data_IF_375984466332
#
_entry.id   IF_375984466332
#
_cell.length_a   1.000
_cell.length_b   1.000
_cell.length_c   1.000
_cell.angle_alpha   90.00
_cell.angle_beta   90.00
_cell.angle_gamma   90.00
#
_symmetry.space_group_name_H-M   'P 1'
#
loop_
_entity.id
_entity.type
_entity.pdbx_description
1 polymer ?
#
# COMPACT_ATOMS: atom_id res chain seq x y z
N UNK A 1 -1.87 -9.32 31.88
CA UNK A 1 -1.86 -7.99 32.75
C UNK A 1 -3.19 -7.22 32.09
N UNK A 2 -4.08 -6.33 32.89
CA UNK A 2 -5.02 -6.07 32.53
C UNK A 2 -5.05 -5.14 31.45
N UNK A 3 -6.40 -4.83 30.98
CA UNK A 3 -6.55 -4.30 29.45
C UNK A 3 -6.43 -2.76 29.43
N UNK A 4 -5.82 -2.00 31.05
CA UNK A 4 -5.86 -0.82 31.22
C UNK A 4 -4.62 -0.55 31.88
N UNK A 5 -3.48 -0.90 32.04
CA UNK A 5 -2.05 -0.84 32.74
C UNK A 5 -1.28 0.29 32.57
N UNK A 6 -1.55 1.59 31.11
CA UNK A 6 -1.96 2.46 30.89
C UNK A 6 -2.46 3.82 31.41
N UNK A 7 -3.67 3.24 32.01
CA UNK A 7 -4.61 4.15 32.72
C UNK A 7 -4.55 4.63 34.04
N UNK A 8 -3.54 3.84 34.50
CA UNK A 8 -3.58 4.04 36.30
C UNK A 8 -2.64 5.14 36.28
N UNK A 9 -2.35 6.21 35.71
CA UNK A 9 -1.90 7.64 35.27
C UNK A 9 -3.29 8.36 35.87
N UNK A 10 -4.31 8.22 34.69
CA UNK A 10 -5.19 9.25 35.04
C UNK A 10 -6.08 9.23 36.22
N UNK A 11 -5.71 8.25 37.10
CA UNK A 11 -6.65 8.11 38.54
C UNK A 11 -6.51 9.58 39.40
N UNK A 12 -6.90 10.99 39.10
CA UNK A 12 -7.02 11.78 39.77
C UNK A 12 -8.40 12.57 40.41
N UNK A 13 -8.90 12.91 41.21
CA UNK A 13 -10.20 13.06 41.65
C UNK A 13 -10.33 14.90 40.86
N UNK A 14 -10.80 15.20 40.20
CA UNK A 14 -11.06 16.38 40.17
C UNK A 14 -12.72 16.76 40.41
N UNK A 15 -13.77 17.56 41.08
CA UNK A 15 -14.77 17.60 40.73
C UNK A 15 -15.04 18.44 39.68
N UNK A 16 -15.96 17.82 39.21
CA UNK A 16 -16.09 17.40 37.60
C UNK A 16 -17.84 18.27 37.72
N UNK A 17 -17.51 19.24 36.83
CA UNK A 17 -18.50 20.01 36.06
C UNK A 17 -19.83 19.15 35.68
N UNK A 18 -21.25 20.31 35.93
CA UNK A 18 -22.39 20.01 35.55
C UNK A 18 -22.57 19.68 34.32
N UNK A 19 -21.82 19.17 33.07
CA UNK A 19 -22.33 18.95 31.98
C UNK A 19 -21.63 17.13 31.90
N UNK A 20 -21.53 16.32 33.48
CA UNK A 20 -21.24 15.01 32.95
C UNK A 20 -21.99 14.12 32.69
N UNK A 21 -23.38 14.23 33.27
CA UNK A 21 -24.44 13.58 33.09
C UNK A 21 -24.92 13.29 31.49
N UNK A 22 -24.80 14.05 30.86
CA UNK A 22 -24.78 14.00 29.56
C UNK A 22 -23.95 12.94 28.76
N UNK A 23 -22.29 13.03 29.39
CA UNK A 23 -21.35 12.29 28.96
C UNK A 23 -21.50 10.71 29.34
N UNK A 24 -21.64 11.13 30.59
CA UNK A 24 -22.11 9.47 31.71
C UNK A 24 -23.14 8.77 30.58
N UNK A 25 -24.18 9.21 30.51
CA UNK A 25 -25.13 9.03 29.67
C UNK A 25 -24.59 8.34 28.23
N UNK A 26 -23.86 9.34 27.22
CA UNK A 26 -23.91 9.20 26.40
C UNK A 26 -22.14 7.71 25.90
N UNK A 27 -21.12 7.95 27.37
CA UNK A 27 -20.60 6.51 27.44
C UNK A 27 -21.07 5.17 27.49
N UNK A 28 -22.12 5.27 28.94
CA UNK A 28 -23.31 4.36 29.07
C UNK A 28 -23.68 3.92 27.12
N UNK A 29 -24.51 4.83 26.77
CA UNK A 29 -25.02 4.57 25.23
C UNK A 29 -24.13 3.67 24.19
N UNK A 30 -23.21 4.25 24.05
CA UNK A 30 -21.81 3.60 23.26
C UNK A 30 -21.38 2.43 24.08
N UNK A 31 -21.59 2.23 25.47
CA UNK A 31 -20.40 1.38 26.23
C UNK A 31 -19.17 1.64 25.72
N UNK A 32 -18.43 2.76 26.02
CA UNK A 32 -17.06 3.55 26.24
C UNK A 32 -17.14 3.77 27.76
N UNK A 33 -16.04 3.70 28.43
CA UNK A 33 -15.50 4.15 29.50
C UNK A 33 -15.02 6.02 29.55
N UNK A 34 -15.12 6.76 30.51
CA UNK A 34 -15.18 7.74 30.87
C UNK A 34 -13.49 7.47 31.42
N UNK A 35 -12.12 7.91 30.65
CA UNK A 35 -11.69 8.62 31.41
C UNK A 35 -11.06 10.03 31.86
N UNK A 36 -10.61 10.71 32.44
CA UNK A 36 -10.96 12.02 33.38
C UNK A 36 -9.46 12.10 33.80
N UNK A 37 -8.48 13.57 33.36
CA UNK A 37 -7.65 13.60 34.36
C UNK A 37 -7.41 14.98 34.61
N UNK A 38 -6.04 15.47 35.15
CA UNK A 38 -5.96 16.86 35.18
C UNK A 38 -5.73 17.97 33.73
N UNK A 39 -5.96 16.90 32.43
CA UNK A 39 -5.76 17.71 31.38
C UNK A 39 -6.79 17.91 30.45
N UNK A 40 -7.90 17.52 31.17
CA UNK A 40 -9.02 16.92 30.75
C UNK A 40 -10.14 15.60 30.31
N UNK A 41 -11.21 15.22 30.26
CA UNK A 41 -12.07 14.14 29.66
C UNK A 41 -11.85 13.77 28.46
N UNK A 42 -11.51 11.78 28.02
CA UNK A 42 -12.44 11.86 27.13
C UNK A 42 -12.38 10.52 26.96
N UNK A 43 -13.69 9.63 26.19
CA UNK A 43 -14.53 8.35 25.97
C UNK A 43 -13.38 7.64 25.39
N UNK A 44 -13.05 6.17 25.94
CA UNK A 44 -12.52 5.49 25.44
C UNK A 44 -13.26 4.09 25.21
N UNK A 45 -13.32 3.51 24.12
CA UNK A 45 -13.61 2.39 23.73
C UNK A 45 -12.75 1.58 23.35
N UNK A 46 -12.69 0.07 23.68
CA UNK A 46 -11.95 -0.82 23.70
C UNK A 46 -12.55 -2.62 22.92
N UNK A 47 -12.45 -2.41 22.17
CA UNK A 47 -12.57 -4.04 21.54
C UNK A 47 -12.08 -5.19 21.18
N UNK A 48 -11.98 -6.00 21.22
CA UNK A 48 -10.76 -7.14 20.98
C UNK A 48 -11.13 -8.27 20.39
N UNK A 49 -10.34 -8.86 19.37
CA UNK A 49 -10.88 -9.36 18.36
C UNK A 49 -9.77 -10.87 18.65
N UNK A 50 -10.24 -12.30 18.63
CA UNK A 50 -9.29 -12.93 18.82
C UNK A 50 -8.68 -13.88 17.48
N UNK A 51 -7.89 -14.72 17.66
CA UNK A 51 -7.32 -14.92 16.46
C UNK A 51 -8.78 -15.76 15.47
N UNK A 52 -9.63 -16.39 15.51
CA UNK A 52 -10.36 -16.99 15.06
C UNK A 52 -11.11 -15.75 14.34
N UNK A 53 -11.09 -14.20 14.47
CA UNK A 53 -12.33 -13.44 13.80
C UNK A 53 -11.77 -13.32 12.37
N UNK A 54 -12.78 -13.50 11.65
CA UNK A 54 -12.90 -12.97 10.26
C UNK A 54 -12.86 -11.74 9.31
N UNK A 55 -12.10 -11.60 8.75
CA UNK A 55 -12.69 -9.90 8.26
C UNK A 55 -12.89 -10.36 6.60
N UNK A 56 -14.17 -10.96 6.10
CA UNK A 56 -14.43 -11.35 4.86
C UNK A 56 -13.54 -12.44 4.50
N UNK A 57 -12.74 -13.05 3.69
CA UNK A 57 -12.16 -14.18 3.17
C UNK A 57 -11.12 -14.50 4.05
N UNK A 58 -10.50 -13.63 5.09
CA UNK A 58 -9.30 -13.38 5.97
C UNK A 58 -9.61 -13.67 7.08
N UNK A 59 -8.89 -14.32 7.74
CA UNK A 59 -8.42 -14.42 9.24
C UNK A 59 -7.52 -13.98 10.11
N UNK A 60 -7.71 -13.50 11.52
CA UNK A 60 -6.44 -13.17 12.21
C UNK A 60 -5.84 -14.10 12.21
N UNK A 61 -6.11 -15.12 12.55
CA UNK A 61 -5.34 -16.90 12.81
C UNK A 61 -4.00 -16.38 11.25
N UNK A 62 -4.49 -16.48 10.08
CA UNK A 62 -3.27 -16.44 9.26
C UNK A 62 -2.15 -15.04 9.40
N UNK A 63 -2.96 -13.97 9.76
CA UNK A 63 -2.03 -12.75 10.13
C UNK A 63 -1.21 -13.25 10.73
N UNK A 64 -1.49 -14.00 11.99
CA UNK A 64 -0.73 -14.26 13.57
C UNK A 64 0.10 -15.22 13.12
N UNK A 65 -0.37 -15.77 12.41
CA UNK A 65 1.09 -17.00 11.86
C UNK A 65 1.87 -16.53 11.76
N UNK A 66 2.12 -15.20 10.91
CA UNK A 66 3.42 -14.16 10.36
C UNK A 66 4.62 -13.69 11.91
N UNK A 67 5.07 -14.07 11.88
CA UNK A 67 6.09 -13.64 13.15
C UNK A 67 6.30 -12.53 12.57
N UNK A 68 6.88 -11.29 11.29
CA UNK A 68 7.24 -10.97 10.75
C UNK A 68 6.88 -10.30 9.87
N UNK A 69 6.59 -8.79 9.25
CA UNK A 69 6.39 -7.82 8.20
C UNK A 69 7.78 -7.93 7.42
N UNK A 70 7.81 -8.59 5.94
CA UNK A 70 9.01 -7.88 4.69
C UNK A 70 8.86 -6.66 5.23
N UNK A 71 10.16 -5.87 5.96
CA UNK A 71 10.14 -4.38 5.55
C UNK A 71 10.30 -3.89 4.27
N UNK A 72 10.80 -4.68 3.41
CA UNK A 72 11.14 -4.76 2.22
C UNK A 72 10.30 -4.39 1.07
N UNK A 73 8.93 -4.90 1.64
CA UNK A 73 7.55 -4.62 0.87
C UNK A 73 6.84 -3.53 1.14
N UNK A 74 7.17 -2.75 1.68
CA UNK A 74 7.24 -1.39 2.17
C UNK A 74 8.37 -0.26 1.73
N UNK A 75 7.74 0.70 0.92
CA UNK A 75 8.92 1.45 0.33
C UNK A 75 9.69 2.48 1.21
N UNK A 76 8.82 2.37 2.43
CA UNK A 76 9.04 3.69 3.36
C UNK A 76 9.43 3.64 4.73
N UNK A 77 9.50 1.78 4.86
CA UNK A 77 9.85 0.90 6.04
C UNK A 77 11.41 0.77 5.55
N UNK A 78 12.09 1.41 4.83
CA UNK A 78 13.92 1.11 4.82
C UNK A 78 14.04 0.99 6.14
N UNK A 79 14.58 -0.08 7.00
CA UNK A 79 14.84 -0.90 8.06
C UNK A 79 15.26 -1.57 7.88
N UNK A 80 17.11 -2.36 8.72
CA UNK A 80 17.21 -3.80 8.66
C UNK A 80 16.56 -4.21 9.67
N UNK A 81 15.52 -3.97 10.82
CA UNK A 81 15.11 -4.30 11.33
C UNK A 81 13.60 -5.24 10.85
N UNK A 82 13.34 -6.38 11.46
CA UNK A 82 12.26 -7.08 11.31
C UNK A 82 11.05 -6.31 11.98
N UNK A 83 9.95 -6.36 11.59
CA UNK A 83 8.67 -5.38 11.87
C UNK A 83 7.91 -6.58 12.44
N UNK A 84 7.76 -7.03 13.96
CA UNK A 84 7.35 -7.54 14.64
C UNK A 84 5.26 -7.28 14.45
N UNK A 85 4.58 -7.82 14.61
CA UNK A 85 2.74 -7.21 14.34
C UNK A 85 2.73 -6.52 15.67
N UNK A 86 3.65 -6.96 17.00
CA UNK A 86 3.56 -6.24 17.85
C UNK A 86 4.38 -4.82 18.43
N UNK A 87 4.88 -4.56 17.02
CA UNK A 87 5.45 -2.97 16.60
C UNK A 87 4.62 -2.00 15.91
N UNK A 88 3.40 -3.09 15.06
CA UNK A 88 2.64 -1.90 14.51
C UNK A 88 1.34 -1.18 15.61
N UNK A 89 1.00 -0.09 14.97
CA UNK A 89 0.31 0.56 15.90
C UNK A 89 -1.03 1.20 14.33
N UNK A 90 -1.94 1.01 14.16
CA UNK A 90 -2.67 1.01 13.00
C UNK A 90 -3.46 2.39 13.60
N UNK A 91 -3.98 3.62 12.52
CA UNK A 91 -4.10 4.55 13.34
C UNK A 91 -5.27 5.41 12.31
N UNK A 92 -6.19 5.53 12.40
CA UNK A 92 -7.09 5.98 11.98
C UNK A 92 -8.23 7.22 12.08
N UNK A 93 -8.64 8.23 11.76
CA UNK A 93 -9.05 9.54 12.75
C UNK A 93 -10.23 10.04 11.44
N UNK A 94 -11.06 10.34 12.30
CA UNK A 94 -12.23 11.27 11.70
C UNK A 94 -11.90 12.73 12.37
N UNK A 95 -12.25 13.28 11.92
CA UNK A 95 -12.34 14.88 11.86
C UNK A 95 -13.22 15.79 11.22
N UNK A 96 -13.39 17.20 12.59
CA UNK A 96 -14.32 18.29 12.42
C UNK A 96 -14.26 19.01 10.94
N UNK A 97 -13.15 18.59 10.04
CA UNK A 97 -13.66 18.82 8.40
C UNK A 97 -12.36 18.09 7.47
N UNK A 98 -12.71 18.17 6.05
CA UNK A 98 -11.75 17.72 5.26
C UNK A 98 -10.49 17.81 4.83
N UNK A 99 -9.79 18.63 5.44
CA UNK A 99 -8.65 19.22 5.11
C UNK A 99 -8.21 19.27 6.51
N UNK A 100 -6.35 19.20 6.82
CA UNK A 100 -6.02 19.16 8.01
C UNK A 100 -5.70 20.97 8.08
N UNK A 101 -6.23 21.53 7.83
CA UNK A 101 -6.47 23.53 8.55
C UNK A 101 -6.35 23.18 9.86
N UNK A 102 -5.75 24.44 10.20
CA UNK A 102 -5.58 24.28 11.85
C UNK A 102 -6.38 24.29 12.66
N UNK A 103 -7.40 24.64 12.79
CA UNK A 103 -9.00 24.71 12.83
C UNK A 103 -9.87 23.25 12.95
N UNK A 104 -9.16 22.29 12.40
CA UNK A 104 -9.76 21.07 12.60
C UNK A 104 -9.07 20.00 13.61
N UNK A 105 -10.10 19.88 14.05
CA UNK A 105 -9.90 18.46 15.26
C UNK A 105 -9.87 17.10 14.96
N UNK A 106 -9.27 16.70 15.12
CA UNK A 106 -9.94 14.62 15.69
C UNK A 106 -10.71 14.68 16.59
N UNK A 107 -11.84 14.11 16.54
CA UNK A 107 -12.59 14.21 17.60
C UNK A 107 -12.84 12.86 17.64
N UNK A 108 -12.41 11.61 17.07
CA UNK A 108 -12.00 10.56 17.08
C UNK A 108 -10.77 9.79 16.30
N UNK A 109 -9.99 9.34 17.14
CA UNK A 109 -8.85 8.66 16.99
C UNK A 109 -8.95 7.24 17.22
N UNK A 110 -9.42 6.91 16.11
CA UNK A 110 -9.37 4.93 16.39
C UNK A 110 -7.35 4.45 16.34
N UNK A 111 -6.77 3.57 17.17
CA UNK A 111 -5.75 3.07 17.44
C UNK A 111 -6.03 1.30 17.64
N UNK A 112 -5.10 0.59 16.23
CA UNK A 112 -5.40 -0.60 16.55
C UNK A 112 -3.79 -1.41 17.12
N UNK A 113 -3.82 -2.32 18.09
CA UNK A 113 -2.52 -3.13 18.62
C UNK A 113 -2.67 -4.19 18.66
N UNK A 114 -1.57 -5.19 18.02
CA UNK A 114 -1.54 -6.48 18.15
C UNK A 114 -1.11 -6.88 19.60
N UNK A 115 -1.34 -7.30 20.97
CA UNK A 115 -1.35 -7.79 22.03
C UNK A 115 -1.89 -9.06 22.65
N UNK A 116 -0.99 -9.82 23.39
CA UNK A 116 -1.52 -11.23 23.71
C UNK A 116 -1.92 -11.82 22.03
N UNK A 117 -1.61 -12.05 21.13
CA UNK A 117 -1.99 -12.69 19.74
C UNK A 117 -3.80 -12.59 19.74
N UNK A 118 -4.00 -11.15 20.05
CA UNK A 118 -5.13 -10.84 19.70
C UNK A 118 -4.90 -8.96 19.13
N UNK A 119 -6.07 -8.52 18.27
CA UNK A 119 -5.79 -7.49 17.56
C UNK A 119 -6.67 -6.39 18.63
N UNK A 120 -6.51 -5.49 19.51
CA UNK A 120 -6.79 -4.63 19.98
C UNK A 120 -7.17 -3.12 19.82
N UNK A 121 -8.48 -2.65 19.24
CA UNK A 121 -9.12 -1.75 18.84
C UNK A 121 -9.16 -0.50 19.92
N UNK A 122 -8.89 0.32 20.04
CA UNK A 122 -9.27 1.66 21.24
C UNK A 122 -9.45 2.40 20.43
N UNK A 123 -10.65 3.34 20.75
CA UNK A 123 -11.12 4.76 20.21
C UNK A 123 -11.06 5.64 21.17
N UNK A 124 -10.75 6.40 20.99
CA UNK A 124 -10.58 7.86 21.54
C UNK A 124 -11.87 8.82 21.25
N UNK A 125 -12.58 9.11 21.68
CA UNK A 125 -13.68 9.73 21.02
C UNK A 125 -13.58 11.00 22.59
N UNK A 126 -13.76 12.25 21.58
CA UNK A 126 -13.51 13.70 22.33
C UNK A 126 -14.92 14.16 22.33
N UNK A 127 -15.61 14.67 23.61
CA UNK A 127 -16.66 14.98 23.82
C UNK A 127 -16.84 16.45 23.76
N UNK A 128 -15.74 17.08 24.12
CA UNK A 128 -15.49 18.39 23.75
C UNK A 128 -14.48 18.96 23.31
N UNK A 129 -14.60 20.35 22.92
CA UNK A 129 -12.71 20.37 22.57
C UNK A 129 -11.74 20.87 23.44
N UNK A 130 -12.29 21.48 24.64
CA UNK A 130 -11.14 21.65 25.67
C UNK A 130 -10.52 20.77 26.60
N UNK A 131 -10.99 19.22 25.91
CA UNK A 131 -10.79 18.09 26.59
C UNK A 131 -9.17 17.38 25.93
N UNK A 132 -9.70 17.92 24.78
CA UNK A 132 -8.36 17.34 23.82
C UNK A 132 -6.74 16.83 24.30
N UNK A 133 -6.39 18.29 25.18
CA UNK A 133 -5.00 17.36 25.42
C UNK A 133 -4.49 16.21 26.50
N UNK A 134 -6.07 16.12 26.96
CA UNK A 134 -6.19 14.73 27.74
C UNK A 134 -6.02 13.14 26.82
N UNK A 135 -6.92 13.51 25.92
CA UNK A 135 -6.85 12.24 24.75
C UNK A 135 -6.15 12.33 24.14
N UNK A 136 -5.14 12.94 23.61
CA UNK A 136 -3.83 13.33 23.25
C UNK A 136 -2.38 12.20 23.87
N UNK A 137 -2.56 13.20 25.08
CA UNK A 137 -1.25 12.09 25.96
C UNK A 137 -1.68 10.80 26.08
N UNK A 138 -3.59 10.27 26.23
CA UNK A 138 -3.38 8.91 26.23
C UNK A 138 -3.53 8.14 25.11
N UNK A 139 -3.41 8.75 23.66
CA UNK A 139 -3.03 8.22 22.65
C UNK A 139 -1.40 8.17 22.54
N UNK A 140 -0.47 9.02 23.07
CA UNK A 140 1.11 9.24 23.24
C UNK A 140 1.76 7.95 23.90
N UNK A 141 0.95 7.28 25.10
CA UNK A 141 1.04 6.77 25.51
C UNK A 141 1.18 5.13 24.97
N UNK A 142 0.04 4.97 24.51
CA UNK A 142 -0.32 3.42 23.79
C UNK A 142 0.79 3.48 21.94
N UNK A 143 1.06 4.47 21.45
CA UNK A 143 1.87 4.43 20.51
C UNK A 143 3.92 4.64 20.96
N UNK A 144 4.16 4.81 22.60
CA UNK A 144 5.35 5.52 22.38
C UNK A 144 6.30 4.06 22.35
N UNK A 145 5.79 2.99 22.93
CA UNK A 145 6.46 1.35 22.86
C UNK A 145 6.29 0.81 21.28
N UNK A 146 5.30 1.38 20.29
CA UNK A 146 5.31 0.98 19.01
C UNK A 146 6.51 1.82 18.10
N UNK A 147 7.61 1.44 16.80
CA UNK A 147 8.31 1.39 15.82
C UNK A 147 7.77 1.52 14.56
N UNK A 148 6.25 1.27 14.24
CA UNK A 148 5.87 1.22 13.00
C UNK A 148 4.26 1.85 12.99
N UNK A 149 3.97 2.55 12.29
CA UNK A 149 2.70 3.45 12.54
C UNK A 149 2.49 2.98 11.34
N UNK A 150 0.90 2.19 11.00
CA UNK A 150 0.21 1.73 9.45
C UNK A 150 -1.08 2.78 9.93
N UNK A 151 -1.37 3.25 8.30
CA UNK A 151 -2.28 4.45 8.19
C UNK A 151 -3.20 3.81 6.76
N UNK A 152 -4.40 4.10 6.45
CA UNK A 152 -4.76 4.17 4.94
C UNK A 152 -4.70 5.69 4.26
N UNK A 153 -4.04 6.64 3.37
CA UNK A 153 -3.75 8.11 3.10
C UNK A 153 -3.18 8.93 4.18
N UNK A 154 -3.21 8.81 5.49
CA UNK A 154 -3.02 9.07 6.55
C UNK A 154 -1.45 9.84 6.69
N UNK A 155 -0.55 10.17 5.80
CA UNK A 155 0.74 10.72 5.37
C UNK A 155 -0.01 11.99 4.64
N UNK A 156 -0.84 12.25 4.20
CA UNK A 156 -1.13 13.27 3.47
C UNK A 156 -2.80 13.74 4.36
N UNK A 157 -3.18 13.44 5.81
CA UNK A 157 -4.28 13.36 6.86
C UNK A 157 -4.10 13.59 7.92
N UNK A 158 -4.13 12.16 8.42
CA UNK A 158 -4.01 11.52 9.70
C UNK A 158 -3.34 12.23 10.91
N UNK A 159 -1.42 11.79 10.13
CA UNK A 159 -0.87 12.25 10.80
C UNK A 159 -0.65 13.58 11.12
N UNK A 160 -0.29 14.36 9.67
CA UNK A 160 0.04 15.72 9.67
C UNK A 160 -0.86 16.48 10.52
N UNK A 161 -2.26 16.15 10.66
CA UNK A 161 -3.38 16.84 11.45
C UNK A 161 -2.65 16.50 12.70
N UNK A 162 -2.69 15.01 13.50
CA UNK A 162 -2.49 14.92 14.84
C UNK A 162 -1.23 15.42 15.67
N UNK A 163 -0.42 15.48 14.54
CA UNK A 163 1.65 15.96 14.93
C UNK A 163 1.04 18.00 14.86
N UNK A 164 -0.25 18.43 14.45
CA UNK A 164 -0.53 20.22 14.63
C UNK A 164 -1.40 19.99 15.74
N UNK A 165 -1.96 19.03 15.73
CA UNK A 165 -2.64 18.97 17.49
C UNK A 165 -1.82 19.25 18.16
N UNK A 166 -0.52 17.75 18.41
CA UNK A 166 0.12 17.75 19.88
C UNK A 166 1.14 19.47 19.76
N UNK A 167 1.35 20.11 18.53
CA UNK A 167 2.03 21.45 18.26
C UNK A 167 1.48 22.40 19.44
N UNK A 168 0.09 22.57 18.49
CA UNK A 168 -0.77 23.41 19.39
C UNK A 168 -1.05 23.36 20.82
N UNK A 169 -0.85 22.14 21.52
CA UNK A 169 -1.20 21.78 22.65
C UNK A 169 0.37 21.67 23.72
N UNK A 170 1.14 21.98 22.53
CA UNK A 170 2.46 22.43 23.08
C UNK A 170 3.34 20.88 23.85
N UNK A 171 2.49 19.86 23.29
CA UNK A 171 2.66 18.36 23.65
C UNK A 171 3.67 17.79 22.37
N UNK A 172 4.56 17.09 22.95
CA UNK A 172 5.72 15.96 22.07
C UNK A 172 4.66 14.50 21.16
N UNK A 173 4.79 15.53 20.32
CA UNK A 173 4.16 14.41 19.06
C UNK A 173 4.90 12.41 19.51
N UNK A 174 4.31 11.85 19.79
CA UNK A 174 4.65 10.45 19.71
C UNK A 174 4.90 9.73 18.35
N UNK A 175 4.68 10.24 17.01
CA UNK A 175 4.84 10.01 15.60
C UNK A 175 6.24 10.51 15.38
N UNK A 176 6.98 11.21 15.79
CA UNK A 176 8.25 11.98 15.46
C UNK A 176 9.27 10.36 15.06
N UNK A 177 9.72 10.02 13.92
CA UNK A 177 10.86 9.49 13.89
C UNK A 177 10.07 8.02 13.69
N UNK A 178 9.00 7.95 14.48
CA UNK A 178 8.41 6.30 13.56
C UNK A 178 8.28 6.22 12.53
N UNK A 179 8.51 4.26 11.92
CA UNK A 179 8.52 4.23 10.58
C UNK A 179 7.34 4.61 9.99
N UNK A 180 6.92 4.69 9.30
CA UNK A 180 5.24 4.76 8.21
C UNK A 180 5.26 4.26 6.95
N UNK A 181 3.63 3.08 7.24
CA UNK A 181 4.10 2.63 6.68
C UNK A 181 1.87 3.18 5.91
N UNK A 182 2.08 3.91 4.97
CA UNK A 182 0.55 4.05 4.38
C UNK A 182 0.22 3.91 3.07
N UNK A 183 -0.87 2.65 3.51
CA UNK A 183 -1.52 1.09 2.72
C UNK A 183 -1.79 2.23 1.27
N UNK A 184 -2.29 3.37 1.44
CA UNK A 184 -2.65 3.58 0.06
C UNK A 184 -2.20 3.70 -1.43
N UNK A 185 -1.13 4.11 -0.61
CA UNK A 185 0.83 4.13 -1.71
C UNK A 185 0.90 2.68 -1.97
N UNK A 186 1.14 2.32 -1.34
CA UNK A 186 0.97 0.88 -1.62
C UNK A 186 -0.44 0.00 -2.44
N UNK A 187 -1.20 -0.01 -1.99
CA UNK A 187 -2.04 -0.75 -2.34
C UNK A 187 -2.14 0.16 -4.53
N UNK A 188 -2.34 1.50 -4.37
CA UNK A 188 -1.93 1.81 -5.31
C UNK A 188 -1.14 1.62 -6.70
N UNK A 189 -0.10 1.59 -5.97
CA UNK A 189 0.92 0.60 -6.94
C UNK A 189 0.77 -0.90 -7.35
N UNK A 190 -0.44 -1.53 -6.90
CA UNK A 190 -0.14 -2.95 -7.30
C UNK A 190 -1.56 -3.23 -8.11
N UNK A 191 -3.05 -2.50 -7.71
CA UNK A 191 -4.01 -2.50 -7.65
C UNK A 191 -5.14 -0.91 -8.59
N UNK A 192 -4.28 -0.30 -9.04
CA UNK A 192 -4.64 0.92 -9.68
C UNK A 192 -5.13 0.73 -10.96
N UNK A 193 -6.61 0.81 -11.15
CA UNK A 193 -6.83 0.75 -12.67
C UNK A 193 -7.10 -0.77 -12.84
N UNK A 194 -6.97 -1.49 -11.55
CA UNK A 194 -7.74 -2.91 -11.82
C UNK A 194 -9.33 -2.99 -11.47
N UNK A 195 -9.38 -1.63 -9.97
CA UNK A 195 -10.89 -1.72 -9.80
C UNK A 195 -11.43 -0.10 -10.50
N UNK A 196 -12.45 0.16 -10.53
CA UNK A 196 -13.21 1.63 -10.20
C UNK A 196 -12.61 2.82 -9.73
N UNK A 197 -11.80 2.29 -8.04
CA UNK A 197 -10.84 3.18 -7.40
C UNK A 197 -9.90 2.49 -6.57
N UNK A 198 -9.36 3.31 -5.61
CA UNK A 198 -8.22 2.46 -4.62
C UNK A 198 -8.83 3.01 -3.70
N UNK A 199 -9.90 3.51 -3.29
CA UNK A 199 -10.56 3.87 -2.06
C UNK A 199 -10.45 2.47 -0.92
N UNK A 200 -10.76 3.10 0.68
CA UNK A 200 -10.38 1.70 1.30
C UNK A 200 -11.49 0.81 1.23
N UNK A 201 -12.54 1.61 1.19
CA UNK A 201 -13.66 0.11 1.06
C UNK A 201 -14.09 -0.54 -0.51
N UNK A 202 -13.53 0.24 -0.93
CA UNK A 202 -13.45 -0.64 -2.55
C UNK A 202 -12.41 -1.86 -2.36
N UNK A 203 -11.00 -1.64 -2.14
CA UNK A 203 -10.17 -2.24 -1.54
C UNK A 203 -10.65 -3.98 -0.73
N UNK A 204 -10.98 -3.16 0.90
CA UNK A 204 -11.66 -3.76 1.25
C UNK A 204 -12.59 -5.09 0.64
N UNK A 205 -13.37 -4.09 0.05
CA UNK A 205 -14.76 -5.19 -0.60
C UNK A 205 -13.58 -6.26 -1.76
N UNK A 206 -12.84 -5.75 -2.93
CA UNK A 206 -12.24 -6.33 -3.89
C UNK A 206 -11.03 -7.52 -3.55
N UNK A 207 -10.64 -6.70 -2.28
CA UNK A 207 -9.22 -8.13 -1.79
C UNK A 207 -9.71 -8.48 -0.60
N UNK A 208 -10.54 -8.35 0.26
CA UNK A 208 -10.94 -8.82 1.48
C UNK A 208 -12.17 -9.67 1.07
N UNK A 209 -13.28 -9.27 0.25
CA UNK A 209 -14.56 -9.78 0.18
C UNK A 209 -15.36 -9.21 1.02
N UNK A 210 -15.17 -8.06 1.45
CA UNK A 210 -15.97 -7.48 2.74
C UNK A 210 -17.09 -6.89 1.87
N UNK A 211 -18.33 -6.56 2.25
CA UNK A 211 -19.54 -5.46 1.90
C UNK A 211 -20.01 -5.24 3.24
N UNK A 212 -19.78 -4.10 3.44
CA UNK A 212 -20.22 -2.81 4.57
C UNK A 212 -21.61 -2.59 4.42
N UNK A 213 -22.71 -2.78 5.09
CA UNK A 213 -23.88 -2.38 5.18
C UNK A 213 -24.26 -1.24 5.83
N UNK A 214 -24.82 -0.15 5.67
CA UNK A 214 -25.56 1.28 6.25
C UNK A 214 -24.37 1.84 6.44
N UNK A 215 -22.88 1.85 6.01
CA UNK A 215 -21.98 2.74 6.32
C UNK A 215 -21.62 3.75 6.01
N UNK A 216 -21.37 5.06 7.38
CA UNK A 216 -21.73 6.59 7.78
C UNK A 216 -21.09 6.79 6.49
N UNK A 217 -21.22 8.10 5.25
CA UNK A 217 -20.81 8.32 4.43
C UNK A 217 -19.74 9.42 5.15
N UNK A 218 -18.23 9.67 4.94
CA UNK A 218 -17.25 10.25 5.34
C UNK A 218 -17.81 11.76 5.73
N UNK A 219 -18.05 11.90 4.03
CA UNK A 219 -18.60 13.64 3.97
C UNK A 219 -19.58 13.85 5.17
N UNK A 220 -20.39 13.35 5.83
CA UNK A 220 -21.56 13.47 6.58
C UNK A 220 -20.76 13.48 8.00
N UNK A 221 -20.04 12.74 8.16
CA UNK A 221 -19.17 12.55 9.87
C UNK A 221 -19.17 13.74 10.25
N UNK A 222 -18.15 14.94 10.02
CA UNK A 222 -18.25 16.12 10.66
C UNK A 222 -19.53 16.50 10.92
N UNK A 223 -20.44 16.70 10.01
CA UNK A 223 -21.79 16.99 10.77
C UNK A 223 -22.43 16.19 11.97
N UNK A 224 -22.34 15.10 11.75
CA UNK A 224 -22.93 14.56 13.00
C UNK A 224 -22.23 14.69 14.20
N UNK A 225 -20.67 14.81 14.49
CA UNK A 225 -20.27 15.40 15.59
C UNK A 225 -20.70 17.33 16.11
N UNK A 226 -20.88 17.61 15.19
CA UNK A 226 -21.20 19.05 15.08
C UNK A 226 -22.80 18.83 15.39
N UNK A 227 -23.48 18.29 15.62
CA UNK A 227 -25.16 17.86 16.08
C UNK A 227 -25.07 17.55 17.54
N UNK A 228 -23.89 16.36 17.52
CA UNK A 228 -24.07 16.14 19.07
C UNK A 228 -23.65 17.25 19.62
N UNK A 229 -22.47 17.95 19.94
CA UNK A 229 -21.61 19.05 20.30
C UNK A 229 -22.82 20.14 20.88
N UNK A 230 -24.20 20.64 19.84
CA UNK A 230 -25.13 21.37 19.75
C UNK A 230 -26.14 20.52 20.67
N UNK A 231 -26.64 19.59 20.25
CA UNK A 231 -27.85 18.76 20.46
C UNK A 231 -27.40 18.09 21.88
N UNK A 232 -26.39 16.79 21.94
CA UNK A 232 -26.64 16.20 22.34
C UNK A 232 -26.76 14.49 21.78
N UNK A 233 -27.33 14.74 20.56
CA UNK A 233 -27.87 13.76 19.60
C UNK A 233 -26.90 12.61 19.55
N UNK A 234 -26.49 11.35 19.77
CA UNK A 234 -25.67 10.78 20.04
C UNK A 234 -26.14 9.56 19.03
N UNK A 235 -27.04 9.23 19.01
CA UNK A 235 -27.24 7.78 18.13
C UNK A 235 -26.89 7.69 16.61
N UNK A 236 -26.24 8.84 15.95
CA UNK A 236 -26.01 8.80 15.17
C UNK A 236 -23.85 8.58 14.97
N UNK A 237 -23.28 8.57 16.06
CA UNK A 237 -22.27 8.55 16.47
C UNK A 237 -21.87 7.12 16.75
N UNK A 238 -22.77 6.44 16.77
CA UNK A 238 -22.05 4.89 16.56
C UNK A 238 -22.13 4.12 15.58
N UNK A 239 -22.96 4.74 14.24
CA UNK A 239 -22.02 4.73 13.13
C UNK A 239 -20.91 5.06 12.66
N UNK A 240 -20.62 5.98 13.04
CA UNK A 240 -19.44 6.53 12.91
C UNK A 240 -18.11 5.98 13.76
N UNK A 241 -18.44 5.57 14.46
CA UNK A 241 -17.48 4.67 15.76
C UNK A 241 -17.58 3.22 14.97
N UNK A 242 -18.32 2.70 14.82
CA UNK A 242 -18.58 1.37 14.16
C UNK A 242 -17.03 1.43 12.23
N UNK A 243 -17.38 2.50 11.42
CA UNK A 243 -17.02 3.15 10.44
C UNK A 243 -15.17 3.12 10.72
N UNK A 244 -14.75 3.88 11.80
CA UNK A 244 -13.84 3.93 12.12
C UNK A 244 -13.04 2.94 12.79
N UNK A 245 -13.74 1.79 13.41
CA UNK A 245 -13.20 0.52 14.32
C UNK A 245 -12.94 -0.26 12.83
N UNK A 246 -13.72 -0.54 11.42
CA UNK A 246 -13.94 -1.11 10.92
C UNK A 246 -12.45 -0.88 9.85
N UNK A 247 -12.16 0.46 9.68
CA UNK A 247 -11.19 1.07 8.90
C UNK A 247 -9.84 0.47 9.55
N UNK A 248 -9.42 0.24 11.13
CA UNK A 248 -8.51 0.26 11.84
C UNK A 248 -8.36 -1.06 11.21
N UNK A 249 -9.06 -2.00 11.72
CA UNK A 249 -9.41 -4.13 11.51
C UNK A 249 -8.88 -3.47 10.01
N UNK A 250 -9.30 -3.07 8.85
CA UNK A 250 -8.97 -3.28 7.26
C UNK A 250 -7.57 -3.16 7.28
N UNK A 251 -6.97 -2.43 8.10
CA UNK A 251 -5.65 -1.82 7.75
C UNK A 251 -4.80 -2.65 8.22
N UNK A 252 -5.18 -3.67 9.18
CA UNK A 252 -4.11 -4.69 9.36
C UNK A 252 -4.40 -6.05 8.50
N UNK A 253 -5.42 -6.23 8.16
CA UNK A 253 -5.51 -7.32 6.93
C UNK A 253 -5.46 -6.56 5.38
N UNK A 254 -5.10 -5.60 5.19
CA UNK A 254 -4.65 -5.27 3.49
C UNK A 254 -2.73 -4.94 3.78
N UNK A 255 -2.48 -5.01 5.30
CA UNK A 255 -0.86 -4.84 5.31
C UNK A 255 -0.56 -6.33 5.17
N UNK A 256 -1.28 -7.56 5.50
CA UNK A 256 -1.36 -9.32 5.29
C UNK A 256 -1.47 -9.22 3.80
N UNK A 257 -2.36 -8.42 3.39
CA UNK A 257 -3.05 -9.16 1.88
C UNK A 257 -1.66 -8.56 0.94
N UNK A 258 -1.04 -7.14 1.30
CA UNK A 258 0.50 -6.70 0.61
C UNK A 258 1.66 -7.63 0.68
N UNK A 259 1.56 -8.27 1.80
CA UNK A 259 2.56 -9.22 2.17
C UNK A 259 2.83 -10.65 1.77
N UNK A 260 1.40 -10.94 1.31
CA UNK A 260 1.03 -12.24 0.83
C UNK A 260 0.83 -12.17 -0.46
N UNK A 261 0.92 -11.16 -0.96
CA UNK A 261 0.96 -10.93 -2.70
C UNK A 261 2.31 -10.75 -2.87
N UNK A 262 3.39 -10.40 -2.51
CA UNK A 262 4.68 -10.02 -2.62
C UNK A 262 5.39 -11.72 -2.19
N UNK A 263 5.02 -12.35 -1.11
CA UNK A 263 5.31 -13.18 -1.13
C UNK A 263 5.37 -14.62 -1.93
N UNK A 264 3.88 -14.37 -2.41
CA UNK A 264 3.89 -15.20 -3.40
C UNK A 264 4.38 -15.01 -4.86
N UNK A 265 4.96 -14.11 -4.99
CA UNK A 265 5.51 -13.18 -6.43
C UNK A 265 6.99 -14.11 -5.97
N UNK A 266 7.62 -13.99 -5.10
CA UNK A 266 8.86 -15.28 -4.64
C UNK A 266 8.92 -16.46 -4.85
N UNK A 267 7.54 -16.97 -4.24
CA UNK A 267 7.59 -18.62 -4.21
C UNK A 267 6.91 -19.03 -5.29
N UNK A 268 6.21 -18.64 -5.90
CA UNK A 268 5.07 -19.50 -6.95
C UNK A 268 4.88 -18.84 -7.76
N UNK A 269 4.78 -17.40 -8.45
CA UNK A 269 4.84 -16.93 -9.14
C UNK A 269 3.10 -16.89 -10.19
N UNK A 270 2.00 -17.27 -9.37
CA UNK A 270 0.86 -17.47 -9.96
C UNK A 270 0.61 -15.99 -10.28
N UNK A 271 0.66 -15.34 -11.30
CA UNK A 271 0.26 -13.60 -11.56
C UNK A 271 -0.60 -13.46 -12.59
N UNK A 272 -1.10 -12.13 -13.06
CA UNK A 272 -1.38 -11.82 -14.32
C UNK A 272 0.07 -11.08 -15.02
N UNK A 273 0.41 -11.19 -16.48
CA UNK A 273 1.27 -10.71 -16.85
C UNK A 273 1.68 -9.22 -16.17
N UNK A 274 0.60 -8.27 -16.55
CA UNK A 274 0.00 -6.99 -15.58
C UNK A 274 0.98 -6.66 -14.08
N UNK A 275 0.56 -7.95 -12.97
CA UNK A 275 0.73 -8.04 -11.88
C UNK A 275 2.14 -8.02 -11.67
N UNK A 276 2.61 -9.22 -12.58
CA UNK A 276 4.34 -9.62 -12.63
C UNK A 276 5.44 -8.30 -12.84
N UNK A 277 4.71 -7.49 -13.72
CA UNK A 277 5.11 -5.91 -13.76
C UNK A 277 5.19 -5.04 -13.15
N UNK A 278 3.70 -5.25 -12.31
CA UNK A 278 3.64 -4.42 -11.36
C UNK A 278 5.25 -4.58 -10.25
N UNK A 279 4.78 -5.98 -9.78
CA UNK A 279 5.63 -6.73 -8.64
C UNK A 279 7.26 -6.21 -9.24
N UNK A 280 7.66 -6.64 -10.41
CA UNK A 280 9.08 -6.54 -10.56
C UNK A 280 9.29 -5.05 -10.82
N UNK A 281 8.52 -3.76 -11.40
CA UNK A 281 8.78 -2.43 -11.35
C UNK A 281 9.11 -2.50 -9.74
N UNK A 282 8.45 -2.24 -8.92
CA UNK A 282 8.52 -2.70 -7.63
C UNK A 282 9.66 -2.66 -6.74
N UNK A 283 10.40 -4.47 -7.14
CA UNK A 283 11.27 -4.93 -6.86
C UNK A 283 12.86 -3.95 -7.20
N UNK A 284 12.31 -2.92 -8.87
CA UNK A 284 13.65 -2.59 -9.73
C UNK A 284 14.32 -1.24 -8.82
N UNK A 285 12.33 -0.33 -8.57
CA UNK A 285 12.65 0.49 -7.68
C UNK A 285 12.98 1.11 -6.50
N UNK A 286 13.56 -0.12 -5.61
CA UNK A 286 14.02 -0.63 -4.46
C UNK A 286 15.59 -0.95 -4.98
N UNK A 287 16.22 -0.68 -6.13
CA UNK A 287 17.56 -1.37 -6.23
C UNK A 287 17.95 -2.82 -6.48
N UNK A 288 16.78 -3.64 -6.48
CA UNK A 288 16.97 -5.06 -6.00
C UNK A 288 16.09 -5.72 -7.66
N UNK A 289 17.21 -5.61 -8.35
CA UNK A 289 17.21 -6.02 -9.70
C UNK A 289 17.16 -7.66 -10.20
N UNK A 290 17.58 -8.23 -9.17
CA UNK A 290 17.77 -9.93 -9.17
C UNK A 290 16.22 -10.16 -8.71
N UNK A 291 15.64 -9.38 -7.70
CA UNK A 291 14.24 -10.02 -7.34
C UNK A 291 13.43 -9.23 -8.23
N UNK A 292 13.66 -8.64 -9.00
CA UNK A 292 12.81 -7.36 -10.01
C UNK A 292 12.68 -8.71 -11.41
N UNK A 293 13.86 -9.09 -11.69
CA UNK A 293 14.23 -10.25 -13.01
C UNK A 293 13.31 -11.34 -12.39
N UNK A 294 13.65 -11.75 -11.56
CA UNK A 294 12.82 -13.41 -10.42
C UNK A 294 11.81 -13.03 -10.87
N UNK A 295 10.92 -12.46 -10.39
CA UNK A 295 9.57 -11.91 -10.45
C UNK A 295 8.66 -11.73 -11.86
N UNK A 296 9.76 -11.13 -12.60
CA UNK A 296 8.96 -11.02 -14.06
C UNK A 296 9.64 -12.55 -14.91
N UNK A 297 10.36 -13.04 -14.92
CA UNK A 297 10.67 -14.74 -15.07
C UNK A 297 9.88 -15.52 -15.07
N UNK A 298 9.34 -15.61 -13.60
CA UNK A 298 8.58 -16.49 -13.81
C UNK A 298 6.95 -16.69 -14.37
N UNK A 299 6.73 -15.39 -15.17
CA UNK A 299 5.42 -15.23 -15.82
C UNK A 299 5.88 -15.67 -17.56
N UNK A 300 6.99 -15.46 -17.68
CA UNK A 300 7.26 -15.91 -19.02
C UNK A 300 7.48 -17.25 -19.52
N UNK A 301 6.66 -17.84 -19.15
CA UNK A 301 6.39 -19.63 -19.94
C UNK A 301 4.83 -19.63 -20.28
N UNK A 302 3.85 -18.49 -20.21
CA UNK A 302 2.63 -18.48 -20.35
C UNK A 302 2.23 -17.27 -21.30
N UNK A 303 2.45 -17.35 -22.68
CA UNK A 303 2.27 -16.52 -23.64
C UNK A 303 1.54 -15.92 -24.86
N UNK A 304 0.67 -15.36 -24.85
CA UNK A 304 -0.06 -14.56 -25.33
C UNK A 304 0.72 -12.94 -25.86
N UNK A 305 -0.14 -12.88 -27.14
CA UNK A 305 0.41 -11.64 -27.97
C UNK A 305 -0.48 -10.62 -27.71
N UNK A 306 -0.60 -10.40 -26.19
CA UNK A 306 -1.65 -9.16 -25.25
C UNK A 306 -0.69 -7.55 -25.34
N UNK A 307 -0.78 -6.91 -25.07
CA UNK A 307 -0.45 -5.32 -24.71
C UNK A 307 0.73 -6.03 -23.63
N UNK A 308 0.15 -6.84 -22.28
CA UNK A 308 0.06 -6.68 -21.22
C UNK A 308 1.68 -7.75 -20.68
N UNK A 309 1.50 -8.68 -21.61
CA UNK A 309 2.08 -9.98 -21.66
C UNK A 309 3.93 -9.21 -22.58
N UNK A 310 3.76 -8.20 -23.53
CA UNK A 310 4.31 -7.72 -24.51
C UNK A 310 5.36 -6.59 -23.22
N UNK A 311 4.59 -5.80 -22.82
CA UNK A 311 5.06 -4.85 -21.68
C UNK A 311 6.44 -5.54 -20.63
N UNK A 312 5.48 -6.66 -19.78
CA UNK A 312 6.51 -7.31 -19.13
C UNK A 312 7.62 -7.86 -19.85
N UNK A 313 7.45 -8.77 -21.19
CA UNK A 313 9.00 -9.26 -21.96
C UNK A 313 9.31 -8.05 -22.06
N UNK A 314 8.99 -6.86 -22.68
CA UNK A 314 10.29 -5.41 -22.91
C UNK A 314 10.79 -5.41 -21.52
N UNK A 315 10.09 -5.14 -20.78
CA UNK A 315 10.69 -4.96 -19.17
C UNK A 315 11.58 -5.77 -18.69
N UNK A 316 11.40 -7.31 -18.81
CA UNK A 316 12.02 -8.57 -18.47
C UNK A 316 13.48 -8.08 -19.50
N UNK A 317 13.72 -8.40 -20.77
CA UNK A 317 14.14 -8.10 -21.17
C UNK A 317 15.58 -7.04 -20.86
N UNK A 318 15.11 -5.43 -20.25
CA UNK A 318 16.25 -4.69 -19.68
C UNK A 318 16.38 -5.00 -18.71
N UNK A 319 15.22 -5.69 -17.83
CA UNK A 319 16.37 -6.37 -16.54
C UNK A 319 17.54 -7.61 -16.65
N UNK A 320 17.42 -8.41 -17.67
CA UNK A 320 18.31 -9.31 -18.10
C UNK A 320 19.45 -8.60 -18.72
N UNK A 321 19.36 -7.57 -19.98
CA UNK A 321 20.14 -6.73 -20.54
C UNK A 321 21.08 -6.15 -19.22
N UNK A 322 20.65 -5.38 -18.26
CA UNK A 322 21.17 -4.57 -17.06
C UNK A 322 21.98 -5.63 -16.24
N UNK A 323 21.79 -7.07 -15.93
CA UNK A 323 22.10 -7.93 -15.47
C UNK A 323 23.31 -9.02 -15.66
N UNK A 324 23.69 -8.61 -17.35
CA UNK A 324 24.47 -8.79 -18.49
C UNK A 324 24.13 -10.01 -18.42
N UNK A 325 22.73 -11.26 -18.22
CA UNK A 325 22.20 -12.26 -18.27
C UNK A 325 21.72 -12.32 -20.14
N UNK A 326 22.43 -12.75 -21.01
CA UNK A 326 22.51 -12.38 -22.40
C UNK A 326 22.04 -13.60 -23.25
N UNK A 327 22.35 -14.56 -22.77
CA UNK A 327 21.38 -15.67 -22.87
C UNK A 327 19.52 -15.86 -22.69
N UNK A 328 19.39 -15.30 -21.68
CA UNK A 328 18.24 -15.72 -20.97
C UNK A 328 17.24 -13.89 -21.73
N UNK A 329 18.52 -12.76 -21.95
CA UNK A 329 17.49 -11.81 -22.84
C UNK A 329 17.42 -12.52 -24.47
N UNK A 330 18.37 -13.47 -24.86
CA UNK A 330 17.99 -13.49 -26.40
C UNK A 330 16.49 -14.58 -26.10
N UNK A 331 16.85 -14.96 -25.33
CA UNK A 331 15.29 -16.10 -24.83
C UNK A 331 13.94 -15.34 -24.50
N UNK A 332 14.23 -14.19 -24.19
CA UNK A 332 12.78 -13.41 -24.25
C UNK A 332 12.58 -12.59 -25.13
N UNK A 333 13.64 -12.34 -25.67
CA UNK A 333 13.60 -11.46 -27.24
C UNK A 333 12.69 -12.42 -28.14
N UNK A 334 13.28 -13.91 -27.83
CA UNK A 334 12.19 -14.55 -29.10
C UNK A 334 10.82 -14.72 -29.03
N UNK A 335 10.45 -14.34 -27.45
CA UNK A 335 8.73 -14.38 -27.43
C UNK A 335 8.38 -13.45 -27.63
N UNK A 336 9.24 -11.87 -28.45
CA UNK A 336 8.34 -10.66 -28.92
C UNK A 336 8.63 -11.26 -30.57
N UNK A 337 9.05 -12.05 -31.44
CA UNK A 337 9.13 -12.08 -32.70
C UNK A 337 7.92 -12.53 -33.34
N UNK A 338 6.87 -12.91 -32.71
CA UNK A 338 5.67 -13.35 -32.96
C UNK A 338 4.77 -11.74 -33.07
N UNK A 339 5.37 -10.51 -32.43
CA UNK A 339 4.44 -9.66 -32.06
C UNK A 339 4.67 -8.55 -33.57
N UNK A 340 3.74 -7.60 -33.86
CA UNK A 340 3.28 -6.98 -34.57
C UNK A 340 4.50 -5.49 -34.67
N UNK A 341 4.57 -4.67 -35.42
CA UNK A 341 4.87 -3.47 -35.83
C UNK A 341 6.21 -3.51 -35.06
N UNK A 342 6.46 -2.81 -34.37
CA UNK A 342 7.71 -1.86 -33.86
C UNK A 342 8.25 -2.80 -33.07
N UNK A 343 7.68 -3.63 -32.01
CA UNK A 343 7.78 -4.15 -30.97
C UNK A 343 8.72 -5.38 -31.66
N UNK A 344 8.87 -6.02 -32.69
CA UNK A 344 8.90 -7.18 -33.22
C UNK A 344 10.41 -6.84 -34.14
N UNK A 345 10.14 -5.73 -34.70
CA UNK A 345 11.19 -4.92 -35.21
C UNK A 345 12.57 -4.45 -34.15
N UNK A 346 12.09 -4.49 -32.90
CA UNK A 346 13.02 -3.88 -31.56
C UNK A 346 13.62 -5.63 -30.79
N UNK A 347 13.18 -6.49 -31.20
CA UNK A 347 13.46 -7.39 -30.59
C UNK A 347 14.39 -8.38 -31.39
N UNK A 348 14.17 -8.13 -33.01
CA UNK A 348 15.03 -8.66 -33.87
C UNK A 348 16.33 -7.98 -33.83
N UNK A 349 16.05 -6.14 -34.29
CA UNK A 349 17.38 -5.90 -33.64
C UNK A 349 18.45 -6.07 -32.63
N UNK A 350 17.64 -6.09 -31.22
CA UNK A 350 18.39 -5.84 -29.72
C UNK A 350 18.92 -7.62 -30.31
N UNK A 351 18.12 -8.37 -30.48
CA UNK A 351 18.87 -9.69 -30.52
C UNK A 351 20.45 -9.62 -31.70
N UNK A 352 20.24 -9.04 -32.58
CA UNK A 352 21.57 -8.96 -33.22
C UNK A 352 22.74 -8.27 -32.12
N UNK A 353 22.01 -6.86 -31.93
CA UNK A 353 22.91 -6.78 -31.29
C UNK A 353 23.74 -7.74 -30.20
N UNK A 354 23.14 -8.12 -29.19
CA UNK A 354 23.30 -9.10 -28.23
C UNK A 354 24.82 -10.39 -28.99
N UNK A 355 23.67 -10.91 -30.35
CA UNK A 355 24.75 -11.79 -31.05
C UNK A 355 25.69 -11.41 -31.34
N UNK A 356 25.85 -10.10 -31.69
CA UNK A 356 27.29 -9.33 -32.47
C UNK A 356 28.41 -9.11 -31.02
N UNK A 357 27.73 -8.22 -30.58
CA UNK A 357 28.50 -7.41 -29.52
C UNK A 357 29.24 -8.37 -28.37
N UNK A 358 27.94 -9.54 -27.77
CA UNK A 358 28.21 -10.73 -26.75
C UNK A 358 28.73 -11.94 -26.75
N UNK A 359 28.05 -12.48 -27.73
CA UNK A 359 27.89 -13.66 -28.34
C UNK A 359 29.49 -13.98 -29.46
N UNK A 360 29.63 -12.37 -30.38
CA UNK A 360 30.31 -12.65 -31.68
C UNK A 360 29.81 -13.98 -32.24
N UNK A 361 28.41 -14.02 -32.67
CA UNK A 361 27.63 -15.19 -33.65
C UNK A 361 27.53 -13.46 -34.87
N UNK A 362 28.53 -13.50 -35.56
CA UNK A 362 28.23 -12.55 -36.67
C UNK A 362 27.06 -13.37 -38.05
N UNK A 363 27.19 -14.72 -38.09
CA UNK A 363 26.28 -15.42 -39.02
C UNK A 363 25.01 -15.17 -39.05
N UNK A 364 24.50 -15.60 -36.99
CA UNK A 364 23.05 -15.18 -36.30
C UNK A 364 22.87 -13.61 -36.58
N UNK A 365 23.54 -12.99 -36.47
CA UNK A 365 23.59 -11.56 -36.19
C UNK A 365 23.20 -10.69 -37.51
N UNK A 366 23.57 -11.61 -38.33
CA UNK A 366 23.33 -11.09 -40.00
C UNK A 366 22.00 -11.97 -39.88
N UNK A 367 21.63 -12.95 -40.05
CA UNK A 367 20.31 -13.43 -40.17
C UNK A 367 18.85 -12.72 -39.36
N UNK A 368 18.94 -12.05 -38.07
CA UNK A 368 17.97 -11.20 -37.47
C UNK A 368 18.43 -10.42 -38.12
N UNK A 369 19.20 -9.18 -39.18
CA UNK A 369 19.11 -8.19 -39.42
C UNK A 369 18.26 -8.41 -40.89
N UNK A 370 18.88 -9.48 -41.25
CA UNK A 370 17.77 -9.58 -42.52
C UNK A 370 16.16 -10.17 -42.33
N UNK A 371 16.19 -10.81 -41.49
CA UNK A 371 14.69 -10.76 -41.14
C UNK A 371 13.99 -9.56 -40.85
N UNK A 372 14.85 -8.67 -40.24
CA UNK A 372 13.66 -7.73 -39.91
C UNK A 372 14.04 -6.59 -40.77
N UNK A 373 14.77 -6.50 -42.14
CA UNK A 373 14.49 -5.64 -43.43
C UNK A 373 13.79 -6.57 -44.09
N UNK A 374 12.95 -7.57 -43.79
CA UNK A 374 12.39 -8.61 -44.61
C UNK A 374 11.01 -7.92 -44.40
N UNK A 375 10.63 -8.07 -42.94
CA UNK A 375 9.83 -8.02 -41.96
C UNK A 375 9.58 -6.27 -42.17
N UNK A 376 10.22 -4.91 -42.31
CA UNK A 376 9.67 -3.91 -42.55
C UNK A 376 9.42 -3.50 -44.21
N UNK A 377 9.65 -4.15 -44.75
CA UNK A 377 8.98 -4.17 -45.89
C UNK A 377 7.68 -5.49 -46.18
N UNK A 378 7.73 -5.97 -45.44
CA UNK A 378 6.39 -6.68 -45.10
C UNK A 378 4.62 -6.09 -45.45
N UNK A 379 3.73 -5.99 -45.73
CA UNK A 379 2.42 -4.58 -45.15
C UNK A 379 1.75 -5.26 -43.94
N UNK A 380 2.35 -6.85 -43.49
CA UNK A 380 2.46 -6.88 -41.71
C UNK A 380 3.11 -6.08 -40.62
N UNK A 381 3.69 -5.21 -41.36
CA UNK A 381 4.82 -4.41 -40.41
C UNK A 381 3.93 -3.56 -39.58
N UNK A 382 2.44 -2.44 -40.24
CA UNK A 382 1.96 -1.63 -40.14
C UNK A 382 1.94 -1.13 -39.70
N UNK A 383 3.53 -0.21 -39.63
CA UNK A 383 4.11 0.80 -39.02
C UNK A 383 3.71 2.57 -39.72
N UNK A 384 4.10 3.48 -39.05
CA UNK A 384 4.08 4.73 -40.43
C UNK A 384 5.78 4.88 -40.74
N UNK A 385 5.25 5.59 -42.18
CA UNK A 385 6.30 6.39 -42.76
C UNK A 385 7.08 6.69 -42.08
N UNK A 386 7.16 7.83 -41.43
CA UNK A 386 8.47 8.35 -40.55
C UNK A 386 9.06 7.14 -39.51
N UNK A 387 8.62 6.11 -39.17
CA UNK A 387 9.40 4.91 -38.46
C UNK A 387 9.75 4.09 -39.38
N UNK A 388 8.95 4.15 -40.38
CA UNK A 388 10.01 3.19 -41.47
C UNK A 388 11.49 3.62 -41.75
N UNK A 389 11.10 4.99 -42.16
CA UNK A 389 12.60 5.48 -42.54
C UNK A 389 13.69 5.63 -41.59
N UNK A 390 13.31 5.38 -39.97
CA UNK A 390 14.14 5.47 -38.74
C UNK A 390 14.79 4.26 -39.14
N UNK A 391 13.86 3.38 -39.11
CA UNK A 391 14.42 1.23 -38.83
C UNK A 391 14.99 1.24 -39.63
N UNK A 392 14.59 1.50 -41.02
CA UNK A 392 15.80 1.46 -42.15
C UNK A 392 16.70 2.05 -42.54
N UNK A 393 16.98 2.97 -41.52
CA UNK A 393 18.26 3.61 -41.59
C UNK A 393 19.24 2.75 -40.38
N UNK A 394 18.52 2.55 -39.00
CA UNK A 394 18.97 1.45 -37.99
C UNK A 394 19.66 0.42 -38.44
N UNK A 395 18.68 -0.46 -39.94
CA UNK A 395 19.06 -2.42 -39.82
C UNK A 395 20.56 -1.68 -41.13
N UNK A 396 20.22 -0.69 -42.06
CA UNK A 396 21.27 -1.02 -42.78
C UNK A 396 22.66 -0.62 -42.06
N UNK A 397 22.68 0.55 -41.24
CA UNK A 397 24.13 0.96 -40.65
C UNK A 397 23.99 -0.48 -39.83
N UNK A 398 23.65 -0.95 -38.94
CA UNK A 398 23.70 -2.48 -38.33
C UNK A 398 24.07 -3.19 -39.82
N UNK A 399 24.14 -3.72 -40.54
CA UNK A 399 24.37 -4.64 -41.74
C UNK A 399 25.14 -4.20 -42.62
N UNK A 400 25.67 -2.91 -42.77
CA UNK A 400 26.99 -2.61 -43.37
C UNK A 400 28.08 -3.21 -42.54
N UNK A 401 27.91 -2.81 -41.31
CA UNK A 401 29.03 -3.53 -40.12
C UNK A 401 29.27 -4.72 -39.75
N UNK A 402 28.09 -5.27 -40.26
CA UNK A 402 28.05 -6.80 -39.57
C UNK A 402 28.78 -7.49 -40.85
N UNK A 403 28.82 -7.10 -41.97
CA UNK A 403 29.50 -7.59 -43.64
C UNK A 403 30.46 -7.03 -43.35
N UNK A 404 31.20 -6.04 -42.80
CA UNK A 404 32.70 -5.83 -42.88
C UNK A 404 33.39 -6.82 -41.59
N UNK A 405 32.49 -7.38 -40.67
CA UNK A 405 33.14 -8.30 -39.83
C UNK A 405 32.91 -9.58 -40.71
N UNK A 406 32.63 -9.99 -41.62
CA UNK A 406 32.25 -11.36 -41.89
C UNK A 406 33.77 -11.71 -43.08
N UNK A 407 33.93 -10.64 -43.22
CA UNK A 407 35.44 -10.66 -44.42
C UNK A 407 36.48 -11.00 -43.32
#
# INVERSE_FOLDING_TARGET
>A
MSKFDFLDKFNSPRPLDADIAAIESFALEIGGDIVAGEQGRFLLLSTSYPPGFAHGTCSLKTVFEREYFDHSHFEFAATDRKIALSDLVLVDAETTGLSAASGTVAFLVGVGIVHDGRLVVHQFFLPDYPDEPAMLDAIAEIVEDRSVVVTFNGKCFDLPLLETRYTMHRMKTPFAGVLHIDLLHCCRRFWKGRFDDTTLQTLERELLGVFRHNDTPGYLIPQLYFDYLRRGHSEPLAGVLLHNRLDIVTLLFLADVVQNYLDRAEQSGFYSPLDALRISRFFQRQGNVERACAAADRQLTSFGSDGESTALCLHTFKLHKQLGRHDDALATLANLLSAKGETRLLALNESAKILEHKKRDIARATEFVVQALEYLDSPLAEISYTRVAFWNETLDKRRRRLLQRTK
#
